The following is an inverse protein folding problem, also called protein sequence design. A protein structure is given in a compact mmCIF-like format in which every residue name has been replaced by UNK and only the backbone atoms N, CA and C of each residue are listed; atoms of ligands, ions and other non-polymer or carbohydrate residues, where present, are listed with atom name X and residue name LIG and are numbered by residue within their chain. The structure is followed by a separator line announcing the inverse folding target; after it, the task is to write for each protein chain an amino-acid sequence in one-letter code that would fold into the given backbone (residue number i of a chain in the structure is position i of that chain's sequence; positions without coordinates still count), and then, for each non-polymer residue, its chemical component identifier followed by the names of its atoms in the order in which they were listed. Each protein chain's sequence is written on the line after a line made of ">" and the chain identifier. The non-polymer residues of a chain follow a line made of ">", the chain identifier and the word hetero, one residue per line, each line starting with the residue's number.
data_IF_505620364894
#
_entry.id   IF_505620364894
#
_cell.length_a   1.000
_cell.length_b   1.000
_cell.length_c   1.000
_cell.angle_alpha   90.00
_cell.angle_beta   90.00
_cell.angle_gamma   90.00
#
_symmetry.space_group_name_H-M   'P 1'
#
loop_
_entity.id
_entity.type
_entity.pdbx_description
1 polymer ?
#
# COMPACT_ATOMS: atom_id res chain seq x y z
N UNK A 1 24.75 9.38 17.69
CA UNK A 1 23.51 9.91 16.51
C UNK A 1 23.71 8.81 15.40
N UNK A 2 22.79 8.19 15.48
CA UNK A 2 22.66 6.75 14.82
C UNK A 2 22.04 7.93 13.81
N UNK A 3 22.38 8.27 12.09
CA UNK A 3 22.22 8.60 11.27
C UNK A 3 20.38 8.06 10.42
N UNK A 4 19.65 9.18 10.64
CA UNK A 4 18.02 8.67 10.25
C UNK A 4 17.76 7.77 8.97
N UNK A 5 19.05 7.70 8.08
CA UNK A 5 18.89 7.08 7.04
C UNK A 5 19.17 5.73 7.39
N UNK A 6 20.01 5.11 8.35
CA UNK A 6 20.41 3.83 8.63
C UNK A 6 19.10 3.29 9.51
N UNK A 7 18.71 3.87 10.36
CA UNK A 7 17.59 3.83 11.06
C UNK A 7 16.19 2.85 10.30
N UNK A 8 16.30 3.68 9.23
CA UNK A 8 15.03 3.44 8.12
C UNK A 8 15.23 2.31 7.23
N UNK A 9 16.79 2.23 7.20
CA UNK A 9 17.41 0.62 6.46
C UNK A 9 16.98 -0.03 7.26
N UNK A 10 17.49 -0.36 8.36
CA UNK A 10 17.36 -1.20 9.56
C UNK A 10 15.80 -1.51 9.75
N UNK A 11 14.89 -0.92 9.74
CA UNK A 11 13.65 -1.20 9.51
C UNK A 11 12.73 -1.85 8.35
N UNK A 12 13.57 -1.42 7.17
CA UNK A 12 13.22 -1.80 6.10
C UNK A 12 13.80 -3.22 5.61
N UNK A 13 14.59 -3.60 6.30
CA UNK A 13 15.49 -4.89 6.04
C UNK A 13 14.84 -6.27 7.34
N UNK A 14 13.73 -5.20 7.98
CA UNK A 14 13.65 -6.24 9.40
C UNK A 14 11.80 -7.02 8.74
N UNK A 15 11.09 -6.08 7.67
CA UNK A 15 10.41 -6.52 7.31
C UNK A 15 10.31 -7.18 5.80
N UNK A 16 11.53 -7.75 5.94
CA UNK A 16 11.77 -7.73 4.17
C UNK A 16 11.51 -8.69 3.10
N UNK A 17 10.48 -9.49 3.73
CA UNK A 17 10.27 -10.95 2.85
C UNK A 17 9.55 -11.44 1.99
N UNK A 18 9.43 -10.27 1.25
CA UNK A 18 8.35 -10.21 0.26
C UNK A 18 8.36 -9.33 -0.78
N UNK A 19 9.31 -8.66 -0.86
CA UNK A 19 8.94 -7.40 -1.87
C UNK A 19 10.37 -6.34 -1.81
N UNK A 20 11.50 -6.63 -2.41
CA UNK A 20 12.49 -5.71 -2.56
C UNK A 20 11.99 -4.32 -3.33
N UNK A 21 11.83 -3.29 -1.83
CA UNK A 21 12.01 -1.69 -2.65
C UNK A 21 13.07 -1.70 -3.56
N UNK A 22 13.17 -1.02 -4.50
CA UNK A 22 13.91 -0.55 -5.73
C UNK A 22 15.05 0.28 -4.94
N UNK A 23 16.29 -0.22 -5.39
CA UNK A 23 17.81 -0.01 -4.53
C UNK A 23 17.79 1.49 -4.60
N UNK A 24 17.29 2.57 -4.12
CA UNK A 24 17.37 4.11 -4.21
C UNK A 24 18.31 4.48 -3.75
N UNK A 25 18.96 5.39 -3.93
CA UNK A 25 20.50 6.28 -4.36
C UNK A 25 20.05 7.23 -2.90
N UNK A 26 20.85 7.67 -2.52
CA UNK A 26 20.86 8.97 -1.74
C UNK A 26 19.61 10.21 -1.90
N UNK A 27 19.91 10.47 -3.31
CA UNK A 27 19.01 11.96 -3.45
C UNK A 27 17.83 11.72 -3.60
N UNK A 28 17.43 9.96 -4.17
CA UNK A 28 16.19 9.62 -4.30
C UNK A 28 15.53 9.27 -2.38
N UNK A 29 16.13 8.58 -1.94
CA UNK A 29 16.15 7.89 -0.54
C UNK A 29 15.18 9.36 0.17
N UNK A 30 16.38 10.61 0.03
CA UNK A 30 15.84 11.78 0.75
C UNK A 30 14.84 12.35 0.08
N UNK A 31 14.27 12.11 -1.39
CA UNK A 31 13.10 12.53 -1.77
C UNK A 31 11.59 11.92 -0.73
N UNK A 32 11.91 10.13 -0.37
CA UNK A 32 10.92 10.22 0.52
C UNK A 32 10.66 10.44 1.76
N UNK A 33 9.55 9.92 2.17
CA UNK A 33 8.89 10.15 3.48
C UNK A 33 8.27 9.24 4.17
N UNK A 34 8.97 8.96 5.83
CA UNK A 34 7.97 8.21 6.36
C UNK A 34 7.20 9.01 7.18
N UNK A 35 5.76 7.95 6.98
CA UNK A 35 4.64 8.74 7.41
C UNK A 35 3.82 8.29 7.92
N UNK A 36 3.39 8.73 9.71
CA UNK A 36 2.66 8.16 10.18
C UNK A 36 1.12 7.91 10.72
N UNK A 37 0.47 7.23 10.23
CA UNK A 37 -1.32 7.43 10.25
C UNK A 37 -1.64 6.98 11.65
N UNK A 38 -2.45 7.67 12.08
CA UNK A 38 -3.02 6.64 12.99
C UNK A 38 -4.37 6.13 12.47
N UNK A 39 -5.58 5.22 13.01
CA UNK A 39 -6.45 4.57 12.65
C UNK A 39 -7.22 5.39 11.94
N UNK A 40 -8.05 4.92 11.24
CA UNK A 40 -9.31 5.79 10.01
C UNK A 40 -8.55 6.66 10.01
N UNK A 41 -7.51 6.57 9.33
CA UNK A 41 -7.26 8.44 8.53
C UNK A 41 -7.04 7.59 7.05
N UNK A 42 -7.70 8.76 6.26
CA UNK A 42 -7.91 8.76 4.75
C UNK A 42 -6.45 9.14 3.79
N UNK A 43 -5.61 8.20 3.28
CA UNK A 43 -4.67 8.45 3.00
C UNK A 43 -4.63 8.63 1.56
N UNK A 44 -5.64 8.17 0.71
CA UNK A 44 -5.76 8.14 -0.83
C UNK A 44 -7.67 9.16 -0.34
N UNK A 45 -8.00 9.74 -1.73
CA UNK A 45 -9.30 10.31 -2.14
C UNK A 45 -9.50 9.61 -3.06
N UNK A 46 -11.08 9.19 -3.71
CA UNK A 46 -11.27 8.79 -4.45
C UNK A 46 -11.55 9.85 -5.60
N UNK A 47 -11.25 10.03 -6.90
CA UNK A 47 -11.24 11.24 -7.80
C UNK A 47 -10.38 12.13 -7.85
N UNK A 48 -9.43 12.30 -6.64
CA UNK A 48 -8.34 13.08 -6.68
C UNK A 48 -6.80 12.41 -7.68
N UNK A 49 -6.20 13.67 -7.62
CA UNK A 49 -4.81 13.10 -8.89
C UNK A 49 -3.92 12.58 -7.43
N UNK A 50 -2.96 11.37 -8.24
CA UNK A 50 -1.80 10.78 -7.02
C UNK A 50 -0.49 11.91 -7.15
N UNK A 51 -0.41 11.86 -6.10
CA UNK A 51 1.28 12.83 -5.78
C UNK A 51 2.05 11.93 -5.66
N UNK A 52 1.52 10.93 -4.91
CA UNK A 52 2.54 9.83 -4.46
C UNK A 52 1.78 8.68 -5.03
N UNK A 53 3.19 7.27 -4.85
CA UNK A 53 2.74 5.94 -4.29
C UNK A 53 3.44 5.92 -3.14
N UNK A 54 2.71 4.40 -2.21
CA UNK A 54 3.25 4.29 -0.90
C UNK A 54 3.60 3.11 -0.67
N UNK A 55 4.68 2.49 -0.16
CA UNK A 55 4.91 1.30 0.40
C UNK A 55 4.76 1.04 1.88
N UNK A 56 3.88 0.14 2.20
CA UNK A 56 3.30 -0.14 3.63
C UNK A 56 4.43 -0.75 4.28
N UNK A 57 4.73 -0.08 5.21
CA UNK A 57 6.13 -0.35 5.96
C UNK A 57 5.10 -1.47 7.26
N UNK A 58 4.13 -0.70 7.77
CA UNK A 58 3.40 -1.74 9.18
C UNK A 58 1.91 -1.07 8.88
N UNK A 59 1.68 -1.62 9.35
CA UNK A 59 -0.42 -1.72 9.50
C UNK A 59 -1.00 -2.15 8.29
N UNK A 60 -2.20 -1.85 8.47
CA UNK A 60 -3.32 -2.77 7.44
C UNK A 60 -3.96 -1.14 6.79
N UNK A 61 -4.26 -1.28 5.78
CA UNK A 61 -5.17 -0.23 4.70
C UNK A 61 -6.41 -1.01 4.28
N UNK A 62 -7.60 -0.35 4.11
CA UNK A 62 -8.49 -0.81 3.35
C UNK A 62 -8.70 -0.42 2.56
N UNK A 63 -9.03 -0.40 0.87
CA UNK A 63 -9.21 0.21 -0.42
C UNK A 63 -10.34 -0.24 -0.13
N UNK A 64 -11.38 0.67 -0.48
CA UNK A 64 -13.21 1.20 -1.03
C UNK A 64 -13.41 2.28 -2.30
N UNK A 65 -14.62 1.62 -2.77
CA UNK A 65 -15.05 2.40 -3.78
C UNK A 65 -16.41 2.91 -3.07
N UNK A 66 -16.35 4.36 -3.57
CA UNK A 66 -17.62 5.08 -3.05
C UNK A 66 -18.45 5.01 -4.51
N UNK A 67 -19.57 4.76 -4.42
CA UNK A 67 -20.90 4.75 -5.43
C UNK A 67 -21.88 6.02 -5.92
N UNK A 68 -22.16 6.15 -7.06
CA UNK A 68 -22.88 7.14 -7.05
C UNK A 68 -23.50 7.81 -6.03
N UNK A 69 -24.00 6.92 -5.12
CA UNK A 69 -25.24 7.20 -4.21
C UNK A 69 -24.31 7.40 -2.70
N UNK A 70 -23.03 7.55 -2.95
CA UNK A 70 -21.93 7.65 -1.35
C UNK A 70 -21.66 6.23 -0.51
N UNK A 71 -22.46 5.22 -0.82
CA UNK A 71 -21.85 3.90 -0.03
C UNK A 71 -20.89 3.69 -0.24
N UNK A 72 -20.24 3.30 0.50
CA UNK A 72 -18.44 2.77 0.56
C UNK A 72 -18.91 1.28 0.29
N UNK A 73 -18.35 0.54 -0.15
CA UNK A 73 -17.93 -1.10 -0.67
C UNK A 73 -16.34 -1.36 -0.94
N UNK A 74 -15.79 -2.20 -0.02
CA UNK A 74 -14.55 -2.55 0.48
C UNK A 74 -14.14 -3.18 -1.37
N UNK A 75 -12.75 -3.05 -1.19
CA UNK A 75 -12.28 -3.49 -2.67
C UNK A 75 -10.78 -4.36 -2.52
N UNK A 76 -10.38 -4.40 -1.54
CA UNK A 76 -9.17 -4.47 -0.94
C UNK A 76 -8.27 -4.19 -0.03
N UNK A 77 -7.51 -5.18 0.39
CA UNK A 77 -6.72 -4.89 1.61
C UNK A 77 -5.25 -4.60 0.96
N UNK A 78 -4.22 -3.54 1.58
CA UNK A 78 -3.27 -3.66 1.95
C UNK A 78 -2.64 -3.79 3.25
N UNK A 79 -1.47 -4.70 3.57
CA UNK A 79 -0.47 -4.92 4.82
C UNK A 79 1.26 -4.79 4.32
N UNK A 80 1.84 -5.09 5.01
CA UNK A 80 3.33 -4.84 5.45
C UNK A 80 3.48 -5.65 4.28
N UNK A 81 4.19 -4.94 3.32
CA UNK A 81 5.34 -5.11 2.37
C UNK A 81 4.42 -5.08 1.06
N UNK A 82 3.59 -4.66 1.10
CA UNK A 82 2.40 -4.08 -0.33
C UNK A 82 3.06 -3.05 -0.35
N UNK A 83 2.75 -2.44 -1.92
CA UNK A 83 2.56 -1.17 -2.47
C UNK A 83 1.66 -1.11 -2.68
N UNK A 84 1.14 0.70 -2.32
CA UNK A 84 -0.14 1.19 -2.65
C UNK A 84 -0.13 2.44 -3.80
N UNK A 85 0.36 1.18 -4.26
CA UNK A 85 0.03 1.72 -6.29
C UNK A 85 -0.96 0.73 -7.23
N UNK A 86 -2.01 1.75 -8.18
CA UNK A 86 -3.11 1.35 -9.14
C UNK A 86 -2.24 1.90 -10.36
N UNK A 87 -3.35 1.40 -11.33
CA UNK A 87 -2.59 1.37 -12.78
C UNK A 87 -3.01 2.67 -12.62
N UNK A 88 -3.53 3.44 -12.27
CA UNK A 88 -4.37 5.45 -12.45
C UNK A 88 -3.00 6.21 -12.21
N UNK A 89 -1.83 5.64 -11.65
CA UNK A 89 -0.53 6.15 -11.18
C UNK A 89 0.23 5.93 -12.40
N UNK A 90 -0.04 4.95 -13.08
CA UNK A 90 0.94 4.75 -14.28
C UNK A 90 0.22 5.16 -15.53
N UNK A 91 -1.49 5.93 -15.48
CA UNK A 91 -1.87 6.67 -16.52
C UNK A 91 -2.09 7.82 -16.38
N UNK A 92 -2.07 8.34 -15.61
CA UNK A 92 -2.04 10.18 -14.63
C UNK A 92 -3.65 10.22 -14.59
N UNK A 93 -4.34 9.49 -13.86
CA UNK A 93 -5.76 9.58 -14.18
C UNK A 93 -5.84 9.86 -12.37
N UNK A 94 -6.83 10.07 -12.15
CA UNK A 94 -7.61 10.28 -11.11
C UNK A 94 -7.79 9.02 -10.10
N UNK A 95 -7.84 8.79 -8.72
CA UNK A 95 -8.01 7.66 -8.21
C UNK A 95 -9.46 7.29 -7.96
N UNK A 96 -9.56 5.99 -8.83
CA UNK A 96 -10.74 5.30 -8.58
C UNK A 96 -11.01 4.65 -7.37
N UNK A 97 -10.32 4.76 -5.70
CA UNK A 97 -10.31 3.97 -5.04
C UNK A 97 -10.43 5.34 -3.52
N UNK A 98 -10.66 5.26 -2.57
CA UNK A 98 -10.31 5.85 -0.99
C UNK A 98 -10.24 4.76 -0.57
N UNK A 99 -8.90 4.93 0.08
CA UNK A 99 -7.81 4.03 1.24
C UNK A 99 -7.54 4.55 2.15
N UNK A 100 -8.31 3.71 3.37
CA UNK A 100 -8.27 4.32 4.91
C UNK A 100 -7.15 3.44 5.51
N UNK A 101 -6.46 3.60 7.04
CA UNK A 101 -6.10 2.86 7.76
C UNK A 101 -7.10 2.03 8.69
N UNK A 102 -7.14 0.94 8.52
CA UNK A 102 -7.43 0.41 9.60
C UNK A 102 -6.61 -0.21 11.17
N UNK A 103 -5.58 0.20 10.92
CA UNK A 103 -4.60 -0.11 12.33
C UNK A 103 -4.09 1.72 12.15
N UNK A 104 -2.73 1.72 13.43
CA UNK A 104 -1.92 2.89 12.75
C UNK A 104 -1.28 1.86 11.90
N UNK A 105 -0.31 2.95 10.93
CA UNK A 105 0.23 2.85 9.64
C UNK A 105 1.60 3.48 9.45
N UNK A 106 2.51 2.56 9.03
CA UNK A 106 3.69 3.32 8.87
C UNK A 106 3.63 3.00 7.39
N UNK A 107 4.04 4.33 6.45
CA UNK A 107 3.77 4.36 5.29
C UNK A 107 5.19 4.93 4.29
N UNK A 108 6.00 4.68 3.67
CA UNK A 108 6.85 5.22 2.99
C UNK A 108 6.56 6.13 1.77
N UNK A 109 5.99 7.57 1.56
CA UNK A 109 5.52 7.94 0.59
C UNK A 109 6.66 7.98 -0.68
N UNK A 110 6.56 7.81 -1.65
CA UNK A 110 7.51 7.98 -2.68
C UNK A 110 6.92 9.34 -3.85
N UNK A 111 7.52 10.36 -3.63
CA UNK A 111 6.83 10.78 -4.82
C UNK A 111 6.67 10.64 -6.33
N UNK A 112 4.94 10.33 -7.20
CA UNK A 112 5.02 10.36 -8.28
C UNK A 112 6.52 11.51 -9.16
N UNK A 113 6.75 12.18 -9.15
CA UNK A 113 7.95 12.48 -9.66
C UNK A 113 9.25 11.76 -10.18
N UNK A 114 9.23 11.37 -8.89
CA UNK A 114 10.46 10.21 -8.90
C UNK A 114 10.78 9.18 -9.80
N UNK A 115 9.28 8.51 -9.42
CA UNK A 115 8.46 7.32 -10.51
C UNK A 115 8.38 7.68 -11.74
N UNK A 116 8.12 8.90 -12.18
CA UNK A 116 8.12 9.30 -13.12
C UNK A 116 9.27 9.34 -13.95
N UNK A 117 10.59 10.06 -13.52
CA UNK A 117 11.75 9.74 -13.40
C UNK A 117 12.33 8.86 -13.59
N UNK A 118 11.76 7.64 -13.08
CA UNK A 118 12.70 6.03 -13.39
C UNK A 118 11.71 5.74 -14.59
N UNK A 119 11.36 5.95 -15.38
CA UNK A 119 10.18 5.66 -16.20
C UNK A 119 10.44 6.49 -17.48
N UNK A 120 10.55 7.99 -18.05
CA UNK A 120 11.75 8.63 -18.62
C UNK A 120 13.01 8.05 -19.14
N UNK A 121 13.85 7.90 -17.78
CA UNK A 121 15.06 8.00 -17.64
C UNK A 121 15.52 6.36 -18.10
N UNK A 122 14.68 5.30 -18.45
CA UNK A 122 14.28 4.06 -18.45
C UNK A 122 15.88 3.02 -17.45
N UNK A 123 15.40 3.86 -16.52
CA UNK A 123 15.84 3.49 -14.91
C UNK A 123 15.93 2.21 -14.59
N UNK A 124 16.47 0.94 -14.39
CA UNK A 124 16.33 -0.71 -14.28
C UNK A 124 15.23 -0.46 -12.93
N UNK A 125 15.26 0.32 -12.27
CA UNK A 125 14.09 0.69 -10.67
C UNK A 125 12.36 0.23 -11.19
N UNK A 126 12.13 1.37 -12.65
CA UNK A 126 10.78 1.29 -13.12
C UNK A 126 10.30 -0.08 -13.47
N UNK A 127 11.32 -0.85 -14.27
CA UNK A 127 10.70 -2.54 -14.24
C UNK A 127 10.85 -3.24 -13.05
N UNK A 128 11.49 -3.11 -12.60
CA UNK A 128 11.89 -3.60 -11.10
C UNK A 128 9.96 -3.72 -10.31
N UNK A 129 9.98 -2.12 -10.12
CA UNK A 129 8.93 -1.57 -9.70
C UNK A 129 7.96 -2.20 -10.43
N UNK A 130 7.73 -2.71 -11.54
CA UNK A 130 6.37 -3.50 -11.84
C UNK A 130 6.37 -4.76 -11.72
N UNK A 131 7.72 -5.29 -11.57
CA UNK A 131 7.41 -6.72 -11.77
C UNK A 131 6.91 -6.87 -10.15
N UNK A 132 7.26 -6.18 -9.06
CA UNK A 132 6.95 -6.40 -8.09
C UNK A 132 5.25 -5.96 -7.66
N UNK A 133 4.96 -5.07 -8.58
CA UNK A 133 3.25 -4.88 -8.39
C UNK A 133 2.39 -5.70 -9.26
N UNK A 134 3.27 -6.39 -10.60
CA UNK A 134 2.71 -7.87 -11.03
C UNK A 134 2.46 -8.50 -9.61
N UNK A 135 3.49 -9.11 -9.10
CA UNK A 135 3.92 -9.86 -8.19
C UNK A 135 2.54 -9.76 -7.17
N UNK A 136 2.59 -8.76 -6.75
CA UNK A 136 1.47 -8.11 -5.89
C UNK A 136 -0.26 -8.64 -6.18
N UNK A 137 -0.17 -8.33 -7.65
CA UNK A 137 -1.47 -8.91 -8.24
C UNK A 137 -1.91 -9.92 -8.42
N UNK A 138 -1.03 -10.45 -8.57
CA UNK A 138 -0.44 -12.18 -8.85
C UNK A 138 -1.75 -12.56 -7.27
N UNK A 139 -0.85 -12.42 -6.12
CA UNK A 139 -0.89 -12.76 -5.23
C UNK A 139 -2.29 -12.68 -4.84
N UNK A 140 -2.85 -10.71 -5.07
CA UNK A 140 -4.15 -10.83 -4.89
C UNK A 140 -5.09 -11.53 -5.12
N UNK A 141 -5.22 -11.69 -6.52
CA UNK A 141 -6.06 -12.75 -7.16
C UNK A 141 -5.74 -13.96 -6.60
N UNK A 142 -4.99 -14.85 -6.07
CA UNK A 142 -4.70 -15.64 -5.16
C UNK A 142 -5.44 -15.88 -4.30
N UNK A 143 -5.39 -14.94 -3.24
CA UNK A 143 -6.24 -14.84 -1.98
C UNK A 143 -7.97 -14.75 -2.24
N UNK A 144 -8.14 -15.17 -3.34
CA UNK A 144 -9.83 -14.88 -3.89
C UNK A 144 -10.11 -16.44 -3.64
N UNK A 145 -9.18 -17.54 -4.13
CA UNK A 145 -9.63 -19.06 -3.79
C UNK A 145 -9.40 -18.91 -2.52
N UNK A 146 -9.18 -18.70 -1.10
CA UNK A 146 -9.10 -18.82 -0.13
C UNK A 146 -9.85 -18.38 0.35
N UNK A 147 -10.82 -19.03 1.34
CA UNK A 147 -11.61 -18.96 2.65
C UNK A 147 -11.11 -17.59 3.82
N UNK A 148 -12.74 -16.57 3.05
CA UNK A 148 -12.77 -15.34 3.64
C UNK A 148 -12.17 -15.35 5.41
N UNK A 149 -13.31 -16.19 6.02
CA UNK A 149 -12.98 -16.39 7.14
C UNK A 149 -11.88 -16.71 8.01
N UNK A 150 -10.74 -17.45 7.45
CA UNK A 150 -9.14 -17.98 7.84
C UNK A 150 -8.89 -16.93 7.24
N UNK A 151 -8.51 -15.42 6.31
CA UNK A 151 -8.12 -14.54 6.24
C UNK A 151 -8.49 -13.75 7.09
N UNK A 152 -9.59 -13.57 7.69
CA UNK A 152 -10.15 -12.67 8.79
C UNK A 152 -9.32 -13.27 9.97
N UNK A 153 -9.23 -14.20 10.23
CA UNK A 153 -8.92 -14.56 11.40
C UNK A 153 -7.45 -14.45 11.73
N UNK A 154 -6.60 -14.60 10.55
CA UNK A 154 -5.15 -14.32 10.32
C UNK A 154 -4.90 -12.76 10.53
N UNK A 155 -5.59 -12.26 9.83
CA UNK A 155 -5.53 -10.42 10.23
C UNK A 155 -5.76 -10.19 11.71
N UNK A 156 -6.45 -10.57 12.24
CA UNK A 156 -7.07 -10.43 13.66
C UNK A 156 -6.03 -10.82 14.58
N UNK A 157 -5.33 -11.99 14.26
CA UNK A 157 -4.68 -12.48 14.75
C UNK A 157 -3.40 -11.67 15.09
N UNK A 158 -2.52 -11.26 13.51
CA UNK A 158 -1.60 -9.99 13.17
C UNK A 158 -1.74 -8.92 13.63
N UNK A 159 -3.05 -8.41 13.97
CA UNK A 159 -3.20 -6.69 13.61
C UNK A 159 -4.30 -7.07 14.94
N UNK A 160 -3.68 -6.99 16.07
CA UNK A 160 -4.66 -7.08 17.24
C UNK A 160 -5.92 -5.86 17.47
N UNK A 161 -5.40 -4.50 16.66
CA UNK A 161 -5.21 -3.35 16.79
C UNK A 161 -6.39 -2.92 16.00
N UNK A 162 -6.86 -3.87 15.01
CA UNK A 162 -7.83 -3.51 13.80
C UNK A 162 -9.37 -3.44 14.58
N UNK A 163 -9.23 -2.16 14.06
CA UNK A 163 -11.03 -1.80 14.73
C UNK A 163 -12.16 -2.75 14.75
N UNK A 164 -12.87 -2.82 15.41
CA UNK A 164 -13.84 -3.77 15.65
C UNK A 164 -15.13 -3.17 14.44
N UNK A 165 -14.63 -2.03 13.69
CA UNK A 165 -15.25 -2.03 12.58
C UNK A 165 -15.01 -2.47 11.19
N UNK A 166 -13.66 -3.30 10.97
CA UNK A 166 -13.74 -4.18 10.24
C UNK A 166 -14.47 -5.77 10.23
N UNK A 167 -15.40 -6.15 9.48
CA UNK A 167 -16.10 -7.34 9.45
C UNK A 167 -15.44 -8.78 8.71
N UNK A 168 -16.10 -9.65 9.13
CA UNK A 168 -15.65 -11.02 8.04
C UNK A 168 -16.57 -10.38 6.71
N UNK A 169 -17.32 -9.97 6.74
CA UNK A 169 -18.31 -9.73 5.47
C UNK A 169 -17.78 -8.77 4.96
N UNK A 170 -17.14 -7.93 5.38
CA UNK A 170 -16.18 -6.45 4.56
C UNK A 170 -14.89 -7.16 4.02
N UNK A 171 -14.60 -8.51 4.48
CA UNK A 171 -12.91 -9.14 4.61
C UNK A 171 -13.78 -10.59 3.26
N UNK A 172 -14.80 -11.00 2.81
CA UNK A 172 -14.99 -11.57 2.32
C UNK A 172 -15.07 -10.70 0.89
N UNK A 173 -15.65 -9.63 0.73
CA UNK A 173 -15.67 -8.34 -0.01
C UNK A 173 -14.42 -7.98 -0.47
N UNK A 174 -13.65 -7.91 -0.02
CA UNK A 174 -12.31 -7.48 -0.20
C UNK A 174 -11.71 -8.71 -1.52
N UNK A 175 -11.97 -9.83 -0.91
CA UNK A 175 -11.82 -11.11 -1.52
C UNK A 175 -12.45 -11.78 -2.46
N UNK A 176 -13.14 -10.89 -2.96
CA UNK A 176 -14.37 -11.56 -3.91
C UNK A 176 -13.76 -10.91 -5.21
#
# INVERSE_FOLDING_TARGET
>A
MQNRSQALHDELEAHWHTTELPNLNDEEARACQLLQYPTQEIIVKQGQPHSAIYFVAEGVLLEQQIDHQGTLTPKGLYSDGDWLMSLCHLSSTVSDSLIESLTPCQLIELPIDLVQTWRNTKSEKWPALLEVYCQQLEQRRRMRDFDSQLIYQSLLSRYPDLVNDFTVEQCQQCVT
#
